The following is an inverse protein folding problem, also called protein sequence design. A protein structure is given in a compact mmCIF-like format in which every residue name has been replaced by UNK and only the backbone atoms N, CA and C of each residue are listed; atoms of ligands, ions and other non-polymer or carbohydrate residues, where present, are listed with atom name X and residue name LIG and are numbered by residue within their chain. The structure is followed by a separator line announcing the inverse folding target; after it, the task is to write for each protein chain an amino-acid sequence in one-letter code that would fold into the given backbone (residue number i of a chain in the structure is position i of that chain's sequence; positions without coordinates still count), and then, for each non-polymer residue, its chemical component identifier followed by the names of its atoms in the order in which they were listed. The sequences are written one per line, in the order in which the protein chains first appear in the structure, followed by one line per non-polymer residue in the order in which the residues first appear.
data_IF_172879052308
#
_entry.id   IF_172879052308
#
_cell.length_a   1.000
_cell.length_b   1.000
_cell.length_c   1.000
_cell.angle_alpha   90.00
_cell.angle_beta   90.00
_cell.angle_gamma   90.00
#
_symmetry.space_group_name_H-M   'P 1'
#
loop_
_entity.id
_entity.type
_entity.pdbx_description
1 polymer ?
#
# COMPACT_ATOMS: atom_id res chain seq x y z
N UNK A 1 0.64 -6.01 23.90
CA UNK A 1 0.86 -5.67 22.31
C UNK A 1 2.34 -5.75 21.69
N UNK A 2 2.31 -6.76 20.55
CA UNK A 2 3.61 -7.20 19.86
C UNK A 2 3.99 -5.97 19.49
N UNK A 3 2.97 -4.85 18.79
CA UNK A 3 3.56 -3.98 18.31
C UNK A 3 2.09 -3.28 17.70
N UNK A 4 2.48 -2.21 16.92
CA UNK A 4 0.91 -1.73 15.92
C UNK A 4 1.49 -1.83 14.50
N UNK A 5 -0.24 -2.05 14.13
CA UNK A 5 -0.44 -2.80 12.83
C UNK A 5 -0.73 -2.10 12.22
N UNK A 6 -0.27 -1.82 11.03
CA UNK A 6 -1.47 -0.96 9.56
C UNK A 6 -1.34 -1.78 8.39
N UNK A 7 -2.57 -1.75 7.63
CA UNK A 7 -2.62 -1.82 6.56
C UNK A 7 -3.25 -1.05 5.23
N UNK A 8 -2.55 -0.97 3.82
CA UNK A 8 -2.65 -0.25 2.75
C UNK A 8 -3.15 -0.85 1.63
N UNK A 9 -4.05 -0.40 0.82
CA UNK A 9 -4.10 -0.97 -1.08
C UNK A 9 -3.03 -0.18 -1.41
N UNK A 10 -2.45 -0.55 -2.61
CA UNK A 10 -2.05 -0.08 -3.96
C UNK A 10 -2.39 -0.92 -4.73
N UNK A 11 -1.90 -0.03 -5.76
CA UNK A 11 -2.45 -0.78 -7.71
C UNK A 11 -1.59 -0.46 -8.79
N UNK A 12 -2.09 -0.79 -9.83
CA UNK A 12 -1.66 -0.05 -11.04
C UNK A 12 -2.36 0.21 -11.42
N UNK A 13 -2.92 1.29 -12.40
CA UNK A 13 -3.79 2.01 -12.72
C UNK A 13 -2.82 2.48 -14.39
N UNK A 14 -3.88 2.42 -15.52
CA UNK A 14 -3.72 2.62 -16.70
C UNK A 14 -4.34 4.30 -16.72
N UNK A 15 -2.78 5.50 -17.41
CA UNK A 15 -3.55 6.26 -17.08
C UNK A 15 -3.90 6.50 -18.74
N UNK A 16 -5.35 6.52 -19.34
CA UNK A 16 -6.17 6.97 -20.04
C UNK A 16 -5.15 8.10 -20.67
N UNK A 17 -5.12 9.08 -20.75
CA UNK A 17 -4.57 10.01 -21.46
C UNK A 17 -3.16 10.19 -21.65
N UNK A 18 -2.09 9.83 -21.03
CA UNK A 18 -0.89 9.13 -20.83
C UNK A 18 -0.74 7.90 -22.22
N UNK A 19 -1.14 7.15 -21.91
CA UNK A 19 -0.98 5.64 -22.12
C UNK A 19 0.55 5.06 -21.09
N UNK A 20 0.62 5.40 -20.07
CA UNK A 20 1.92 4.70 -19.21
C UNK A 20 0.68 4.12 -17.81
N UNK A 21 1.53 3.29 -17.25
CA UNK A 21 1.13 2.47 -16.45
C UNK A 21 1.67 3.68 -14.79
N UNK A 22 0.36 3.72 -14.09
CA UNK A 22 0.45 4.62 -12.77
C UNK A 22 0.40 3.84 -11.29
N UNK A 23 1.37 3.78 -10.07
CA UNK A 23 1.06 3.52 -9.28
C UNK A 23 0.87 4.15 -8.29
N UNK A 24 -0.22 3.57 -7.58
CA UNK A 24 -1.31 4.71 -7.00
C UNK A 24 -1.04 3.98 -5.44
N UNK A 25 -1.15 4.84 -4.40
CA UNK A 25 -1.29 4.41 -3.06
C UNK A 25 -2.17 5.02 -2.52
N UNK A 26 -2.90 3.80 -1.65
CA UNK A 26 -4.23 4.36 -0.70
C UNK A 26 -5.48 4.56 -1.89
N UNK A 27 -5.79 3.60 -2.81
CA UNK A 27 -6.52 3.65 -4.06
C UNK A 27 -8.20 4.30 -3.53
N UNK A 28 -8.75 5.22 -4.05
CA UNK A 28 -10.21 5.47 -4.13
C UNK A 28 -11.15 4.08 -4.96
N UNK A 29 -12.01 4.44 -4.84
CA UNK A 29 -13.18 3.35 -5.50
C UNK A 29 -13.45 3.42 -6.79
N UNK A 30 -12.90 4.59 -7.62
CA UNK A 30 -12.81 4.52 -8.78
C UNK A 30 -11.51 3.96 -9.47
N UNK A 31 -10.48 3.98 -8.45
CA UNK A 31 -9.03 3.66 -8.85
C UNK A 31 -8.85 2.13 -8.72
N UNK A 32 -9.57 1.63 -7.95
CA UNK A 32 -9.09 0.67 -7.77
C UNK A 32 -10.26 -0.39 -8.61
N UNK A 33 -11.52 0.11 -8.67
CA UNK A 33 -12.18 -0.37 -10.04
C UNK A 33 -12.41 -0.61 -11.09
N UNK A 34 -11.38 0.41 -11.81
CA UNK A 34 -10.13 0.33 -13.31
C UNK A 34 -8.42 0.13 -12.75
N UNK A 35 -8.62 -0.75 -11.58
CA UNK A 35 -6.88 -0.89 -11.49
C UNK A 35 -6.68 -2.44 -12.44
N UNK A 36 -5.59 -2.23 -13.02
CA UNK A 36 -4.58 -3.48 -13.79
C UNK A 36 -4.57 -4.52 -12.99
N UNK A 37 -3.85 -3.87 -11.73
CA UNK A 37 -3.39 -4.77 -10.50
C UNK A 37 -4.11 -4.46 -9.38
N UNK A 38 -5.15 -4.57 -8.30
CA UNK A 38 -4.60 -4.42 -6.76
C UNK A 38 -4.10 -4.81 -5.72
N UNK A 39 -3.58 -4.37 -4.60
CA UNK A 39 -2.91 -5.29 -3.77
C UNK A 39 -3.18 -4.75 -2.21
N UNK A 40 -3.55 -5.72 -2.03
CA UNK A 40 -3.47 -4.97 0.21
C UNK A 40 -2.27 -6.06 0.45
N UNK A 41 -1.92 -4.36 1.57
CA UNK A 41 -0.52 -5.12 2.25
C UNK A 41 -0.96 -5.06 3.60
N UNK A 42 -0.43 -5.41 4.70
CA UNK A 42 -0.66 -5.54 6.28
C UNK A 42 0.86 -5.93 6.75
N UNK A 43 1.21 -4.62 7.48
CA UNK A 43 2.81 -4.91 8.05
C UNK A 43 2.79 -4.81 9.97
N UNK A 44 3.41 -4.86 10.25
CA UNK A 44 3.49 -4.44 11.95
C UNK A 44 4.64 -3.21 12.04
N UNK A 45 4.58 -2.66 12.51
CA UNK A 45 5.75 -1.34 12.83
C UNK A 45 7.18 -1.43 12.67
N UNK A 46 7.55 -2.66 12.90
CA UNK A 46 9.05 -2.74 11.98
C UNK A 46 9.03 -3.22 10.52
N UNK A 47 8.14 -3.28 10.33
CA UNK A 47 7.79 -3.63 8.26
C UNK A 47 7.99 -5.15 8.79
N UNK A 48 8.72 -5.56 9.34
CA UNK A 48 7.77 -7.28 9.10
C UNK A 48 6.22 -7.51 8.20
N UNK A 49 6.27 -8.07 7.16
CA UNK A 49 4.51 -8.43 6.71
C UNK A 49 4.24 -9.62 7.81
N UNK A 50 2.53 -9.08 7.77
CA UNK A 50 1.83 -9.94 7.85
C UNK A 50 0.94 -10.86 6.60
N UNK A 51 0.35 -10.11 5.92
CA UNK A 51 -0.16 -10.59 4.70
C UNK A 51 0.22 -9.28 3.70
N UNK A 52 0.27 -10.27 2.28
CA UNK A 52 0.25 -9.87 0.87
C UNK A 52 -0.63 -10.14 0.41
N UNK A 53 -1.55 -9.55 -0.25
CA UNK A 53 -2.50 -10.28 -1.06
C UNK A 53 -2.72 -8.81 -2.22
N UNK A 54 -2.38 -9.72 -3.77
CA UNK A 54 -2.25 -8.80 -4.79
C UNK A 54 -3.13 -9.75 -5.56
N UNK A 55 -3.75 -9.39 -6.89
CA UNK A 55 -4.62 -9.55 -7.67
C UNK A 55 -4.21 -8.77 -8.76
N UNK A 56 -4.16 -9.95 -9.95
CA UNK A 56 -3.92 -8.91 -11.49
C UNK A 56 -5.51 -8.89 -11.98
N UNK A 57 -6.49 -8.40 -12.11
CA UNK A 57 -7.55 -7.87 -12.30
C UNK A 57 -7.48 -7.68 -14.02
N UNK A 58 -6.13 -7.64 -14.54
CA UNK A 58 -5.84 -7.06 -15.85
C UNK A 58 -4.95 -8.01 -16.61
N UNK A 59 -3.43 -7.55 -17.00
CA UNK A 59 -2.35 -8.03 -17.64
C UNK A 59 -1.95 -8.86 -15.94
N UNK A 60 -0.91 -9.86 -15.89
CA UNK A 60 -0.28 -10.05 -14.88
C UNK A 60 0.77 -9.34 -14.63
N UNK A 61 1.03 -8.78 -13.75
CA UNK A 61 2.39 -7.84 -12.91
C UNK A 61 3.54 -8.86 -13.40
N UNK A 62 4.70 -7.98 -13.22
CA UNK A 62 6.28 -8.37 -13.02
C UNK A 62 6.71 -8.25 -11.59
N UNK A 63 7.69 -9.07 -11.43
CA UNK A 63 7.92 -9.04 -10.28
C UNK A 63 8.75 -7.61 -10.03
N UNK A 64 8.98 -7.07 -10.41
CA UNK A 64 9.82 -5.35 -9.77
C UNK A 64 8.72 -4.47 -9.94
N UNK A 65 7.12 -4.99 -10.95
CA UNK A 65 5.92 -4.01 -10.06
C UNK A 65 5.73 -4.66 -9.14
N UNK A 66 5.18 -5.79 -8.52
CA UNK A 66 5.44 -6.50 -7.11
C UNK A 66 6.36 -5.65 -6.04
N UNK A 67 7.50 -5.44 -6.50
CA UNK A 67 8.15 -4.18 -5.29
C UNK A 67 7.86 -3.34 -5.40
N UNK A 68 7.80 -2.33 -6.40
CA UNK A 68 7.49 -1.19 -6.87
C UNK A 68 6.39 -1.00 -5.47
N UNK A 69 4.93 -1.87 -5.70
CA UNK A 69 3.99 -1.79 -5.11
C UNK A 69 3.92 -2.19 -3.65
N UNK A 70 5.17 -2.65 -3.46
CA UNK A 70 5.43 -3.29 -1.58
C UNK A 70 6.28 -1.87 -1.49
N UNK A 71 6.72 -1.27 -2.03
CA UNK A 71 7.54 0.16 -2.01
C UNK A 71 6.70 1.46 -1.30
N UNK A 72 6.15 1.32 -2.20
CA UNK A 72 4.76 2.59 -2.31
C UNK A 72 3.90 2.58 -0.34
N UNK A 73 3.31 0.77 -0.65
CA UNK A 73 1.91 0.30 0.79
C UNK A 73 3.51 0.47 1.91
N UNK A 74 4.82 0.51 1.56
CA UNK A 74 5.62 0.69 2.95
C UNK A 74 5.70 1.95 3.43
N UNK A 75 5.77 3.33 2.57
CA UNK A 75 5.77 4.29 2.49
C UNK A 75 4.33 5.31 3.12
N UNK A 76 3.32 4.49 2.61
CA UNK A 76 1.62 4.62 2.99
C UNK A 76 1.68 4.12 4.89
N UNK A 77 1.64 2.84 4.83
CA UNK A 77 1.73 2.47 6.19
C UNK A 77 2.41 2.90 7.30
N UNK A 78 4.23 3.90 6.96
CA UNK A 78 5.03 4.67 8.07
C UNK A 78 3.96 5.67 8.23
N UNK A 79 3.31 6.68 6.87
CA UNK A 79 2.16 7.57 7.37
C UNK A 79 0.81 6.93 8.45
N UNK A 80 0.54 5.75 8.25
CA UNK A 80 -0.55 5.43 9.27
C UNK A 80 -0.03 5.19 10.44
N UNK A 81 1.42 4.84 10.26
CA UNK A 81 1.82 4.81 11.81
C UNK A 81 1.91 5.74 12.64
N UNK A 82 2.61 6.94 12.13
CA UNK A 82 2.51 8.10 12.31
C UNK A 82 0.98 9.05 13.02
N UNK A 83 0.36 8.65 12.43
CA UNK A 83 -1.05 9.02 12.68
C UNK A 83 -1.95 8.22 14.01
N UNK A 84 -1.43 6.79 14.55
CA UNK A 84 -1.73 5.58 15.04
C UNK A 84 -1.51 6.43 16.15
N UNK A 85 0.37 6.31 16.28
CA UNK A 85 1.09 7.54 17.27
C UNK A 85 0.59 8.59 17.78
N UNK A 86 0.48 9.58 16.91
CA UNK A 86 -0.22 10.65 17.68
C UNK A 86 -1.68 10.54 18.22
N UNK A 87 -2.36 9.87 17.59
CA UNK A 87 -4.18 9.55 17.93
C UNK A 87 -3.97 8.97 19.64
N UNK A 88 -3.04 8.00 19.70
CA UNK A 88 -2.79 7.26 20.91
C UNK A 88 -1.98 8.09 21.90
N UNK A 89 -1.67 9.02 21.51
CA UNK A 89 -0.85 9.70 22.76
C UNK A 89 0.71 9.50 22.54
N UNK A 90 0.98 8.19 21.72
CA UNK A 90 2.52 7.59 21.60
C UNK A 90 3.77 8.19 21.55
N UNK A 91 3.54 9.28 22.10
CA UNK A 91 4.89 10.33 21.75
C UNK A 91 6.12 9.75 21.87
N UNK A 92 7.13 9.35 20.96
CA UNK A 92 8.28 9.30 21.98
C UNK A 92 8.60 10.25 22.64
N UNK A 93 9.09 9.58 24.30
CA UNK A 93 9.01 10.71 25.07
C UNK A 93 10.99 10.55 24.32
N UNK A 94 10.96 12.06 24.02
CA UNK A 94 12.46 12.68 24.01
C UNK A 94 13.07 12.83 26.12
#
# INVERSE_FOLDING_TARGET
MKGLVAAISVGIVKNEALGDLEYLCDLEYTEDANAETDMNVVMMEDYQMIEVQGTAEGKPFSHEQLLTLLALARGGIGTIFQAQKAALAINSCL
#
